data_IF_807282028740
#
_entry.id   IF_807282028740
#
_cell.length_a   1.000
_cell.length_b   1.000
_cell.length_c   1.000
_cell.angle_alpha   90.00
_cell.angle_beta   90.00
_cell.angle_gamma   90.00
#
_symmetry.space_group_name_H-M   'P 1'
#
loop_
_entity.id
_entity.type
_entity.pdbx_description
1 polymer ?
#
# COMPACT_ATOMS: atom_id res chain seq x y z
N UNK A 1 -19.82 -14.86 -7.97
CA UNK A 1 -18.44 -14.77 -6.87
C UNK A 1 -18.05 -13.73 -6.14
N UNK A 2 -17.87 -13.75 -4.71
CA UNK A 2 -17.65 -12.80 -4.44
C UNK A 2 -16.25 -11.79 -5.12
N UNK A 3 -16.28 -10.92 -5.10
CA UNK A 3 -15.26 -10.07 -5.25
C UNK A 3 -14.77 -8.85 -4.54
N UNK A 4 -14.54 -9.31 -3.09
CA UNK A 4 -14.04 -8.51 -2.10
C UNK A 4 -12.71 -8.40 -1.99
N UNK A 5 -12.11 -7.47 -2.06
CA UNK A 5 -10.57 -7.64 -1.73
C UNK A 5 -10.47 -6.26 -0.73
N UNK A 6 -9.22 -7.07 0.37
CA UNK A 6 -8.49 -6.01 1.09
C UNK A 6 -7.08 -5.42 0.64
N UNK A 7 -7.05 -3.86 0.48
CA UNK A 7 -5.57 -3.18 0.61
C UNK A 7 -5.27 -2.95 1.84
N UNK A 8 -4.14 -3.53 2.23
CA UNK A 8 -3.27 -2.97 3.10
C UNK A 8 -1.93 -2.51 3.29
N UNK A 9 -1.31 -1.58 3.89
CA UNK A 9 -0.53 -0.72 3.47
C UNK A 9 0.03 -0.06 4.43
N UNK A 10 1.52 0.44 5.18
CA UNK A 10 2.21 1.17 5.58
C UNK A 10 2.97 2.36 4.58
N UNK A 11 2.76 3.77 4.67
CA UNK A 11 3.47 4.92 4.07
C UNK A 11 5.15 5.20 4.84
N UNK A 12 5.82 5.87 3.50
CA UNK A 12 7.07 5.83 4.43
C UNK A 12 7.49 6.64 5.36
N UNK A 13 6.37 7.36 5.91
CA UNK A 13 6.37 7.72 7.16
C UNK A 13 6.25 6.81 8.31
N UNK A 14 5.43 5.31 8.31
CA UNK A 14 5.77 4.36 8.95
C UNK A 14 4.65 4.88 10.07
N UNK A 15 3.65 5.85 10.24
CA UNK A 15 3.11 6.10 11.44
C UNK A 15 1.65 5.79 11.64
N UNK A 16 1.44 4.78 10.46
CA UNK A 16 0.38 4.03 10.78
C UNK A 16 0.10 3.33 9.52
N UNK A 17 -0.91 1.79 9.97
CA UNK A 17 -1.10 0.98 8.70
C UNK A 17 -2.83 1.25 8.44
N UNK A 18 -3.04 1.46 7.09
CA UNK A 18 -4.04 1.49 6.22
C UNK A 18 -4.31 0.27 5.76
N UNK A 19 -6.06 -0.18 6.52
CA UNK A 19 -6.40 -1.28 5.39
C UNK A 19 -8.08 -0.11 5.07
N UNK A 20 -8.74 -1.00 3.66
CA UNK A 20 -9.48 -0.93 3.18
C UNK A 20 -10.00 -2.02 2.19
N UNK A 21 -11.28 -2.25 2.60
CA UNK A 21 -11.98 -3.37 1.53
C UNK A 21 -12.81 -2.63 0.70
N UNK A 22 -12.82 -3.47 -0.46
CA UNK A 22 -12.94 -2.69 -1.58
C UNK A 22 -13.94 -4.22 -2.37
N UNK A 23 -15.13 -3.53 -3.03
CA UNK A 23 -15.89 -4.76 -3.71
C UNK A 23 -15.71 -4.07 -4.94
N UNK A 24 -15.24 -5.02 -6.07
CA UNK A 24 -15.18 -5.22 -7.56
C UNK A 24 -16.24 -5.56 -8.05
N UNK A 25 -17.55 -6.15 -7.93
CA UNK A 25 -18.85 -6.58 -8.41
C UNK A 25 -18.94 -5.56 -9.75
N UNK A 26 -19.11 -4.82 -9.47
CA UNK A 26 -19.37 -3.30 -10.08
C UNK A 26 -17.90 -2.53 -11.37
N UNK A 27 -18.64 -1.86 -12.07
CA UNK A 27 -17.79 -1.29 -13.37
C UNK A 27 -17.36 0.03 -12.15
N UNK A 28 -17.26 0.27 -11.06
CA UNK A 28 -17.02 1.18 -10.45
C UNK A 28 -16.46 0.48 -9.15
N UNK A 29 -15.35 0.55 -8.83
CA UNK A 29 -14.90 -0.21 -7.01
C UNK A 29 -15.97 0.39 -5.72
N UNK A 30 -16.23 -0.09 -5.02
CA UNK A 30 -17.11 0.03 -3.94
C UNK A 30 -16.37 -0.18 -2.83
N UNK A 31 -15.86 0.99 -1.95
CA UNK A 31 -15.36 1.08 -0.66
C UNK A 31 -16.09 0.62 0.47
N UNK A 32 -16.22 -0.61 0.51
CA UNK A 32 -16.97 -0.95 2.06
C UNK A 32 -16.49 -0.89 3.72
N UNK A 33 -15.33 -1.01 3.53
CA UNK A 33 -14.84 -0.20 5.01
C UNK A 33 -13.63 0.05 5.13
N UNK A 34 -13.18 0.81 6.07
CA UNK A 34 -11.55 1.48 6.09
C UNK A 34 -11.05 0.91 7.39
N UNK A 35 -9.98 0.77 7.93
CA UNK A 35 -9.50 0.66 9.13
C UNK A 35 -8.26 1.00 8.88
N UNK A 36 -7.68 2.13 9.98
CA UNK A 36 -6.17 2.67 10.10
C UNK A 36 -5.88 2.22 11.71
N UNK A 37 -4.85 1.55 11.71
CA UNK A 37 -3.83 1.48 12.79
C UNK A 37 -2.84 2.33 13.16
N UNK A 38 -2.40 2.73 14.73
CA UNK A 38 -1.17 3.50 14.25
C UNK A 38 -0.37 2.40 14.67
N UNK A 39 0.93 3.35 14.52
CA UNK A 39 2.27 2.68 14.68
C UNK A 39 2.90 3.75 15.92
N UNK A 40 3.29 2.97 17.21
CA UNK A 40 3.75 3.44 18.36
C UNK A 40 5.11 4.47 17.75
N UNK A 41 5.33 5.53 18.44
CA UNK A 41 6.70 6.05 18.11
C UNK A 41 8.27 5.52 17.89
N UNK A 42 7.77 4.22 18.86
CA UNK A 42 9.51 3.34 19.38
C UNK A 42 9.48 2.72 17.54
N UNK A 43 8.29 1.62 17.59
CA UNK A 43 8.16 1.00 16.33
C UNK A 43 8.59 2.02 14.87
N UNK A 44 8.29 2.91 15.04
CA UNK A 44 8.26 4.13 14.29
C UNK A 44 9.57 4.35 13.98
N UNK A 45 9.86 5.22 15.41
CA UNK A 45 11.77 5.46 15.08
C UNK A 45 12.20 4.40 14.47
N UNK A 46 12.56 3.24 15.03
CA UNK A 46 13.15 2.14 14.63
C UNK A 46 13.16 1.57 12.56
N UNK A 47 11.49 1.97 12.68
CA UNK A 47 11.24 1.14 10.76
C UNK A 47 12.08 2.30 10.73
N UNK A 48 11.85 4.23 10.59
CA UNK A 48 12.59 5.05 10.21
C UNK A 48 13.92 4.92 9.79
N UNK A 49 14.73 4.42 10.88
CA UNK A 49 16.35 4.38 11.30
C UNK A 49 16.91 3.73 10.31
N UNK A 50 16.18 2.12 9.98
CA UNK A 50 16.02 1.55 9.00
C UNK A 50 16.12 1.93 7.52
N UNK A 51 15.30 2.34 7.24
CA UNK A 51 15.26 2.85 5.78
C UNK A 51 15.90 3.94 5.68
N UNK A 52 16.49 4.20 6.67
CA UNK A 52 17.97 5.20 6.44
C UNK A 52 18.68 5.24 6.39
N UNK A 53 18.80 3.58 6.26
CA UNK A 53 20.45 3.23 6.05
C UNK A 53 21.18 2.70 7.34
N UNK A 54 20.40 2.50 8.51
CA UNK A 54 21.23 1.93 9.69
C UNK A 54 21.25 0.55 10.12
N UNK A 55 22.84 0.26 10.04
CA UNK A 55 23.07 -1.20 9.73
C UNK A 55 22.12 -1.52 11.16
N UNK A 56 22.36 -3.08 11.24
CA UNK A 56 21.15 -3.73 11.39
C UNK A 56 21.30 -4.89 11.58
N UNK A 57 21.90 -6.45 12.48
CA UNK A 57 21.97 -7.58 12.38
C UNK A 57 20.17 -8.09 12.10
N UNK A 58 21.13 -9.36 11.01
CA UNK A 58 19.70 -9.90 10.39
C UNK A 58 18.46 -10.59 11.80
N UNK A 59 19.05 -10.34 13.00
CA UNK A 59 18.31 -10.72 13.81
C UNK A 59 17.22 -9.98 14.47
N UNK A 60 17.84 -8.70 14.52
CA UNK A 60 17.01 -6.74 14.62
C UNK A 60 15.91 -6.97 13.53
N UNK A 61 16.67 -7.05 12.06
CA UNK A 61 15.84 -6.82 11.09
C UNK A 61 14.85 -7.94 11.10
N UNK A 62 14.88 -9.26 11.65
CA UNK A 62 13.91 -10.39 12.01
C UNK A 62 12.15 -10.00 12.88
N UNK A 63 13.00 -9.79 13.91
CA UNK A 63 12.06 -9.15 15.31
C UNK A 63 11.49 -8.20 14.56
N UNK A 64 12.09 -6.68 14.07
CA UNK A 64 11.39 -5.75 13.59
C UNK A 64 10.37 -6.00 12.74
N UNK A 65 9.98 -7.10 11.47
CA UNK A 65 9.61 -7.77 10.59
C UNK A 65 8.78 -8.26 11.11
N UNK A 66 8.82 -9.48 12.05
CA UNK A 66 7.74 -10.25 13.02
C UNK A 66 6.75 -9.19 14.11
N UNK A 67 7.26 -8.00 14.36
CA UNK A 67 6.74 -6.67 14.79
C UNK A 67 5.44 -6.23 14.22
N UNK A 68 6.18 -5.95 13.41
CA UNK A 68 5.44 -5.06 12.33
C UNK A 68 4.11 -5.80 11.59
N UNK A 69 4.25 -7.18 11.38
CA UNK A 69 3.58 -8.15 10.86
C UNK A 69 2.70 -8.34 11.86
N UNK A 70 2.79 -8.71 12.72
CA UNK A 70 1.74 -8.61 14.06
C UNK A 70 0.64 -7.41 13.76
N UNK A 71 1.21 -6.51 13.46
CA UNK A 71 0.44 -5.04 13.37
C UNK A 71 -0.16 -5.11 12.24
N UNK A 72 0.27 -5.11 11.19
CA UNK A 72 -0.40 -5.62 9.36
C UNK A 72 -1.42 -6.79 10.18
N UNK A 73 -1.37 -7.82 10.54
CA UNK A 73 -2.57 -9.03 11.12
C UNK A 73 -3.57 -8.25 11.61
N UNK A 74 -3.39 -7.36 12.64
CA UNK A 74 -4.50 -7.14 14.11
C UNK A 74 -5.22 -6.22 13.15
N UNK A 75 -4.59 -5.16 12.41
CA UNK A 75 -5.00 -3.97 11.45
C UNK A 75 -6.43 -4.68 10.31
N UNK A 76 -6.39 -5.93 9.69
CA UNK A 76 -6.70 -6.98 8.66
C UNK A 76 -7.83 -7.19 9.69
N UNK A 77 -7.63 -7.95 10.75
CA UNK A 77 -8.50 -8.87 11.83
C UNK A 77 -9.95 -7.52 12.32
N UNK A 78 -9.36 -6.53 12.54
CA UNK A 78 -10.24 -4.99 12.83
C UNK A 78 -10.98 -4.71 12.10
N UNK A 79 -10.16 -4.75 10.76
CA UNK A 79 -11.09 -4.73 9.27
C UNK A 79 -12.07 -5.48 8.63
N UNK A 80 -11.86 -6.72 8.98
CA UNK A 80 -12.54 -8.31 8.74
C UNK A 80 -13.94 -7.88 9.55
N UNK A 81 -13.53 -7.67 11.06
CA UNK A 81 -14.52 -8.16 12.19
C UNK A 81 -15.69 -6.62 12.28
N UNK A 82 -15.90 -5.67 11.00
CA UNK A 82 -16.16 -4.42 10.83
C UNK A 82 -18.27 -5.27 10.18
N UNK A 83 -19.10 -4.76 10.72
CA UNK A 83 -20.08 -5.50 10.72
C UNK A 83 -20.59 -5.27 9.19
N UNK A 84 -19.74 -4.44 7.81
CA UNK A 84 -20.48 -4.11 7.00
C UNK A 84 -19.62 -5.59 5.87
N UNK A 85 -18.50 -6.25 6.76
CA UNK A 85 -17.81 -7.76 6.02
C UNK A 85 -18.16 -8.53 6.80
N UNK A 86 -19.14 -8.79 8.00
CA UNK A 86 -19.22 -10.09 8.99
C UNK A 86 -19.66 -10.66 8.27
N UNK A 87 -20.07 -10.82 7.16
CA UNK A 87 -21.20 -12.15 6.52
C UNK A 87 -20.58 -12.18 5.01
N UNK A 88 -19.83 -11.42 4.47
CA UNK A 88 -19.13 -11.62 3.36
C UNK A 88 -18.09 -12.37 3.16
N UNK A 89 -17.78 -13.22 2.24
CA UNK A 89 -16.98 -14.01 1.95
C UNK A 89 -15.27 -12.74 1.08
N UNK A 90 -14.52 -12.67 2.02
CA UNK A 90 -13.35 -11.56 1.38
C UNK A 90 -12.13 -12.85 0.59
N UNK A 91 -12.04 -12.47 -0.58
CA UNK A 91 -11.11 -13.37 -1.90
C UNK A 91 -9.88 -13.06 -1.50
N UNK A 92 -9.41 -12.16 -1.11
CA UNK A 92 -7.63 -12.03 -1.30
C UNK A 92 -7.55 -10.40 -0.34
N UNK A 93 -6.26 -10.63 0.64
CA UNK A 93 -5.97 -9.28 1.10
C UNK A 93 -4.68 -9.12 -0.42
N UNK A 94 -4.42 -7.76 0.16
CA UNK A 94 -3.22 -7.55 -1.17
C UNK A 94 -2.32 -6.86 0.37
N UNK A 95 -1.62 -7.00 0.03
CA UNK A 95 -0.31 -6.81 1.20
C UNK A 95 1.11 -5.83 0.29
N UNK A 96 0.93 -4.45 0.36
CA UNK A 96 2.15 -3.51 -0.32
C UNK A 96 3.42 -3.22 1.11
N UNK A 97 2.72 -3.57 2.22
CA UNK A 97 4.29 -4.02 3.30
C UNK A 97 4.43 -2.65 3.47
N UNK A 98 5.38 -2.19 4.18
CA UNK A 98 5.95 -1.20 4.89
C UNK A 98 7.71 -1.07 4.10
N UNK A 99 7.90 0.10 2.61
CA UNK A 99 8.82 -0.22 2.28
C UNK A 99 9.77 0.40 3.41
N UNK A 100 11.11 -0.18 3.68
CA UNK A 100 12.35 0.03 3.77
C UNK A 100 13.79 0.53 3.26
N UNK A 101 13.45 -0.23 2.18
CA UNK A 101 14.43 -0.13 0.75
C UNK A 101 13.89 0.21 -0.62
N UNK A 102 14.81 0.75 -1.19
CA UNK A 102 13.99 0.66 -2.88
C UNK A 102 14.93 1.24 -3.70
N UNK A 103 15.69 0.34 -4.25
CA UNK A 103 16.68 0.40 -5.30
C UNK A 103 16.64 -0.33 -6.70
N UNK A 104 15.57 0.02 -7.13
CA UNK A 104 15.25 -0.52 -8.83
C UNK A 104 16.57 0.05 -9.96
N UNK A 105 17.16 0.71 -9.30
CA UNK A 105 18.14 1.45 -10.86
C UNK A 105 19.97 1.22 -10.33
N UNK A 106 19.68 0.23 -9.02
CA UNK A 106 20.96 -0.26 -8.81
C UNK A 106 21.64 -1.48 -9.63
N UNK A 107 22.85 -1.75 -9.49
CA UNK A 107 23.78 -2.73 -10.42
C UNK A 107 22.58 -4.19 -9.88
N UNK A 108 22.31 -3.82 -8.88
CA UNK A 108 21.61 -5.60 -8.37
C UNK A 108 20.13 -4.56 -8.25
N UNK A 109 19.15 -4.33 -8.95
CA UNK A 109 17.94 -3.92 -8.49
C UNK A 109 17.29 -4.55 -7.81
N UNK A 110 16.51 -4.02 -6.32
CA UNK A 110 15.67 -4.99 -5.70
C UNK A 110 14.91 -4.21 -4.85
N UNK A 111 14.29 -4.10 -4.19
CA UNK A 111 13.73 -3.07 -3.00
C UNK A 111 12.99 -4.00 -2.02
N UNK A 112 12.65 -3.24 -0.77
CA UNK A 112 12.70 -4.47 0.53
C UNK A 112 11.17 -3.64 0.99
N UNK A 113 10.16 -5.06 1.46
CA UNK A 113 9.46 -4.36 1.81
C UNK A 113 9.43 -5.15 3.75
N UNK A 114 8.59 -4.43 4.54
CA UNK A 114 8.32 -5.37 5.85
C UNK A 114 7.10 -5.66 5.88
N UNK A 115 6.63 -6.80 6.36
CA UNK A 115 5.38 -7.09 6.68
C UNK A 115 5.40 -8.45 6.13
N UNK A 116 5.25 -10.02 7.13
CA UNK A 116 5.27 -11.06 6.49
C UNK A 116 3.57 -11.70 6.30
N UNK A 117 3.59 -11.61 4.82
CA UNK A 117 2.13 -12.33 4.37
C UNK A 117 1.66 -13.72 4.73
N UNK A 118 2.64 -14.55 5.25
CA UNK A 118 2.52 -16.07 6.22
C UNK A 118 1.47 -15.84 7.42
N UNK A 119 2.39 -14.77 8.06
CA UNK A 119 1.35 -14.57 9.05
C UNK A 119 0.14 -13.91 9.25
N UNK A 120 0.04 -12.70 8.13
CA UNK A 120 -1.01 -12.35 8.19
C UNK A 120 -2.41 -13.42 7.45
N UNK A 121 -1.61 -13.50 6.30
CA UNK A 121 -2.82 -15.09 5.48
C UNK A 121 -3.25 -16.20 7.67
N UNK A 122 -2.22 -16.72 8.17
CA UNK A 122 -2.81 -17.61 9.13
C UNK A 122 -3.65 -16.96 10.14
N UNK A 123 -3.25 -15.53 10.71
CA UNK A 123 -4.10 -15.29 11.35
C UNK A 123 -5.11 -14.88 11.44
N UNK A 124 -5.78 -14.38 9.38
CA UNK A 124 -6.96 -13.67 9.43
C UNK A 124 -7.90 -15.02 8.67
N UNK A 125 -7.11 -16.38 8.45
CA UNK A 125 -7.99 -17.18 7.62
C UNK A 125 -8.08 -16.59 5.99
N UNK A 126 -7.21 -15.87 5.22
CA UNK A 126 -7.79 -15.36 4.42
C UNK A 126 -6.38 -15.53 3.69
N UNK A 127 -6.42 -15.47 2.12
CA UNK A 127 -5.12 -15.72 1.00
C UNK A 127 -4.23 -14.18 1.21
N UNK A 128 -3.23 -14.36 1.28
CA UNK A 128 -2.57 -12.99 1.32
C UNK A 128 -1.64 -12.76 -0.34
N UNK A 129 -1.79 -11.79 -0.63
CA UNK A 129 -1.24 -11.17 -2.54
C UNK A 129 0.27 -10.51 -1.88
N UNK A 130 1.45 -10.84 -1.85
CA UNK A 130 2.11 -9.56 -1.43
C UNK A 130 3.73 -9.32 -2.80
N UNK A 131 4.23 -8.59 -2.40
CA UNK A 131 5.34 -8.71 -2.98
C UNK A 131 5.53 -7.89 -4.56
N UNK A 132 4.26 -6.93 -4.42
CA UNK A 132 4.15 -6.63 -6.00
C UNK A 132 5.24 -5.67 -6.80
N UNK A 133 6.04 -5.11 -5.55
CA UNK A 133 7.20 -4.37 -6.15
C UNK A 133 8.36 -5.16 -6.63
N UNK A 134 9.03 -5.91 -5.83
CA UNK A 134 9.70 -7.05 -6.62
C UNK A 134 8.92 -7.57 -7.62
N UNK A 135 7.85 -8.23 -8.01
CA UNK A 135 7.29 -9.15 -9.00
C UNK A 135 7.55 -7.77 -9.91
N UNK A 136 7.55 -6.38 -9.73
CA UNK A 136 7.68 -5.87 -11.16
C UNK A 136 8.68 -5.09 -11.31
N UNK A 137 10.12 -5.29 -10.51
CA UNK A 137 11.37 -5.04 -10.95
C UNK A 137 11.76 -6.06 -11.44
N UNK A 138 11.18 -7.68 -11.29
CA UNK A 138 12.12 -8.96 -11.65
C UNK A 138 11.48 -9.07 -13.21
N UNK A 139 10.28 -7.99 -13.59
CA UNK A 139 9.51 -7.55 -15.01
C UNK A 139 10.24 -6.80 -15.84
N UNK A 140 11.93 -6.04 -15.61
CA UNK A 140 12.18 -5.30 -15.76
C UNK A 140 11.83 -3.74 -15.28
N UNK A 141 10.60 -3.66 -14.68
CA UNK A 141 10.35 -1.86 -13.82
C UNK A 141 11.23 -1.62 -13.09
N UNK A 142 10.26 -0.30 -12.26
CA UNK A 142 10.76 0.37 -11.22
C UNK A 142 10.10 -0.08 -10.22
N UNK A 143 9.04 -0.82 -10.01
CA UNK A 143 8.48 -1.21 -8.30
C UNK A 143 7.82 0.02 -7.96
N UNK A 144 7.47 1.21 -8.94
CA UNK A 144 7.10 2.01 -8.11
C UNK A 144 7.30 2.94 -9.21
N UNK A 145 5.86 4.15 -9.27
CA UNK A 145 4.82 4.25 -8.96
C UNK A 145 3.59 2.88 -9.22
N UNK A 146 2.89 1.93 -8.52
CA UNK A 146 2.42 1.07 -8.95
C UNK A 146 1.06 1.34 -9.12
N UNK A 147 0.24 2.39 -8.21
CA UNK A 147 -1.15 3.10 -8.30
C UNK A 147 -1.65 4.14 -9.96
N UNK A 148 -0.62 4.22 -10.15
CA UNK A 148 -1.15 4.66 -11.59
C UNK A 148 -1.52 4.12 -12.70
N UNK A 149 -1.47 2.65 -12.35
CA UNK A 149 -2.83 1.60 -13.07
C UNK A 149 -4.02 1.81 -12.91
N UNK A 150 -3.61 1.65 -11.39
CA UNK A 150 -5.34 1.62 -10.72
C UNK A 150 -6.02 3.12 -11.04
N UNK A 151 -4.94 3.98 -11.03
CA UNK A 151 -5.88 5.39 -11.40
C UNK A 151 -6.10 5.54 -13.12
N UNK A 152 -5.37 4.71 -13.91
CA UNK A 152 -5.86 5.01 -15.17
C UNK A 152 -7.22 3.90 -15.51
N UNK A 153 -7.02 3.34 -14.60
CA UNK A 153 -8.49 1.64 -15.13
C UNK A 153 -9.74 2.52 -14.86
N UNK A 154 -9.55 3.39 -13.00
CA UNK A 154 -10.66 4.19 -12.52
C UNK A 154 -11.28 5.17 -13.54
N UNK A 155 -10.14 6.01 -13.45
CA UNK A 155 -10.29 7.70 -14.21
C UNK A 155 -10.53 7.03 -16.04
N UNK A 156 -10.28 6.44 -16.35
CA UNK A 156 -9.98 6.58 -17.52
C UNK A 156 -9.23 7.25 -18.67
N UNK A 157 -8.98 6.91 -19.77
CA UNK A 157 -8.25 7.62 -20.81
C UNK A 157 -8.76 9.32 -21.14
N UNK A 158 -9.56 9.81 -20.12
CA UNK A 158 -10.41 11.19 -20.28
C UNK A 158 -9.24 12.49 -20.05
N UNK A 159 -8.86 12.91 -20.92
CA UNK A 159 -7.78 14.00 -20.36
C UNK A 159 -8.33 15.45 -19.25
N UNK A 160 -8.69 14.63 -18.40
CA UNK A 160 -9.07 15.71 -17.27
C UNK A 160 -7.56 15.89 -16.35
N UNK A 161 -6.79 16.84 -16.52
CA UNK A 161 -5.89 17.41 -15.82
C UNK A 161 -6.12 17.46 -14.34
N UNK A 162 -6.01 16.88 -13.82
CA UNK A 162 -5.73 16.92 -11.93
C UNK A 162 -5.07 17.94 -11.91
N UNK A 163 -5.97 18.99 -11.35
CA UNK A 163 -5.24 20.25 -11.00
C UNK A 163 -4.32 20.21 -9.73
N UNK A 164 -3.00 20.40 -10.15
CA UNK A 164 -1.70 20.19 -8.73
C UNK A 164 -2.20 20.82 -7.91
N UNK A 165 -2.56 21.80 -8.04
CA UNK A 165 -2.81 22.71 -6.94
C UNK A 165 -3.54 21.73 -5.28
N UNK A 166 -4.81 21.37 -5.59
CA UNK A 166 -5.60 20.98 -5.08
C UNK A 166 -4.93 19.25 -3.97
N UNK A 167 -3.72 19.15 -4.44
CA UNK A 167 -2.45 17.98 -3.62
C UNK A 167 -1.82 18.21 -3.28
N UNK A 168 -1.33 19.29 -2.66
CA UNK A 168 -0.03 19.95 -1.98
C UNK A 168 1.34 19.27 -2.61
N UNK A 169 2.10 19.14 -2.15
CA UNK A 169 3.04 18.66 -2.90
C UNK A 169 3.04 17.38 -3.97
N UNK A 170 2.29 16.88 -4.75
CA UNK A 170 2.11 15.70 -5.14
C UNK A 170 2.07 15.98 -6.44
N UNK A 171 3.82 16.28 -7.08
CA UNK A 171 3.35 16.56 -8.81
C UNK A 171 3.13 15.69 -9.87
N UNK A 172 1.66 16.17 -10.89
CA UNK A 172 1.41 15.38 -11.87
C UNK A 172 1.79 14.20 -11.98
N UNK A 173 0.53 13.77 -12.08
CA UNK A 173 0.37 12.13 -13.00
C UNK A 173 -0.52 12.80 -13.93
N UNK A 174 0.09 12.13 -15.31
CA UNK A 174 -0.35 12.59 -16.70
C UNK A 174 -0.83 11.11 -17.31
N UNK A 175 -1.92 10.99 -16.88
CA UNK A 175 -2.28 9.76 -17.64
C UNK A 175 -2.96 9.91 -19.13
N UNK A 176 -1.53 9.53 -19.83
CA UNK A 176 -2.04 9.25 -21.82
C UNK A 176 -0.46 9.87 -22.47
N UNK A 177 0.36 9.61 -22.56
CA UNK A 177 1.69 9.50 -23.11
C UNK A 177 2.60 8.72 -22.53
N UNK A 178 3.87 8.14 -22.87
CA UNK A 178 4.87 7.33 -22.73
C UNK A 178 5.68 8.86 -22.30
N UNK A 179 6.01 9.25 -21.11
CA UNK A 179 6.54 9.88 -20.44
C UNK A 179 8.03 9.32 -18.92
N UNK A 180 9.05 9.21 -19.12
CA UNK A 180 10.59 8.96 -18.81
C UNK A 180 10.20 10.09 -18.28
N UNK A 181 10.00 9.66 -16.74
CA UNK A 181 10.43 10.64 -15.95
C UNK A 181 11.33 10.23 -14.67
N UNK A 182 12.95 10.42 -14.52
CA UNK A 182 13.39 10.35 -13.77
C UNK A 182 13.28 10.72 -12.26
N UNK A 183 13.52 9.66 -11.26
CA UNK A 183 14.10 10.44 -10.19
C UNK A 183 13.47 11.37 -9.26
N UNK A 184 12.70 11.34 -8.09
CA UNK A 184 12.53 12.11 -6.94
C UNK A 184 11.18 12.14 -6.34
N UNK A 185 10.14 10.92 -6.04
CA UNK A 185 8.96 11.24 -5.52
C UNK A 185 8.51 10.37 -4.77
N UNK A 186 8.83 10.24 -3.28
CA UNK A 186 8.63 9.70 -1.85
C UNK A 186 8.11 9.89 -1.09
N UNK A 187 7.24 11.30 -1.53
CA UNK A 187 6.13 11.76 -0.25
C UNK A 187 4.97 12.08 -0.69
N UNK A 188 4.23 11.05 -0.37
CA UNK A 188 2.60 11.76 -0.95
C UNK A 188 1.63 11.08 -0.30
N UNK A 189 1.25 11.54 1.32
CA UNK A 189 0.58 10.84 2.26
C UNK A 189 -1.01 11.78 1.79
N UNK A 190 -0.47 12.41 1.27
CA UNK A 190 -2.08 13.33 0.65
C UNK A 190 -3.23 12.36 -0.36
N UNK A 191 -2.51 11.64 -1.30
CA UNK A 191 -3.16 11.25 -2.20
C UNK A 191 -4.40 10.24 -1.84
N UNK A 192 -4.21 9.35 -0.73
CA UNK A 192 -4.76 8.22 -0.88
C UNK A 192 -5.75 8.69 0.53
N UNK A 193 -5.97 9.62 1.46
CA UNK A 193 -6.88 10.06 2.31
C UNK A 193 -8.40 11.17 1.78
N UNK A 194 -7.29 12.11 0.53
CA UNK A 194 -8.22 12.48 0.08
C UNK A 194 -8.92 12.33 -0.92
N UNK A 195 -8.77 11.39 -2.00
CA UNK A 195 -9.58 10.57 -2.54
C UNK A 195 -10.97 10.31 -1.68
N UNK A 196 -10.33 9.52 -0.79
CA UNK A 196 -11.56 8.56 -0.43
C UNK A 196 -12.30 9.69 0.80
N UNK A 197 -11.95 10.91 0.99
CA UNK A 197 -13.04 11.46 1.77
C UNK A 197 -13.56 12.56 0.52
N UNK A 198 -13.29 12.30 -0.49
CA UNK A 198 -14.09 13.15 -1.98
C UNK A 198 -15.62 12.14 -1.93
N UNK A 199 -15.51 10.92 -2.01
CA UNK A 199 -16.52 10.19 -2.85
C UNK A 199 -16.91 9.55 -2.26
N UNK A 200 -17.28 10.23 -0.65
CA UNK A 200 -18.15 9.69 0.00
C UNK A 200 -19.34 10.89 0.47
N UNK A 201 -19.64 11.59 -0.14
CA UNK A 201 -20.03 12.89 0.07
C UNK A 201 -21.17 13.06 -1.36
N UNK A 202 -21.61 11.78 -2.01
CA UNK A 202 -22.48 11.80 -3.09
C UNK A 202 -23.84 10.43 -3.06
#
# INVERSE_FOLDING_TARGET
MSSIYIGIMSGTSADAIDACAVDFSKKRPLILAKHTTQIHNDLQRRIIDLSQGEKVSARHFGELNQELSKKFSQCAEKLISKRELRSKKIEAIGLAGQTVWHAPKDKNPFTMQLGDPNLIASNNGVKVVSNFRNSHIALGGEGAPLTTYFHAELFGARKKKINPESWGHCKHYFVGQRYNFGHRYWSCKCSYRYILSKEIRH
#
